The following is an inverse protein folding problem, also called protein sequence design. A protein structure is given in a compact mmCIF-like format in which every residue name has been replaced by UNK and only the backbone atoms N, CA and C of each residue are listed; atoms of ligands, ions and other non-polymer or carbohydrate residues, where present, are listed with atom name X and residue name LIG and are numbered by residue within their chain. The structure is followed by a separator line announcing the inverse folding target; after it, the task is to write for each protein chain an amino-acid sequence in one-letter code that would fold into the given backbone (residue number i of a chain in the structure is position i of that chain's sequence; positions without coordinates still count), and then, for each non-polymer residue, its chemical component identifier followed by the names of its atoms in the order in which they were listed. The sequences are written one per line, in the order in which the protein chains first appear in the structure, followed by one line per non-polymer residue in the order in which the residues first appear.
data_IF_755889449922
#
_entry.id   IF_755889449922
#
_cell.length_a   1.000
_cell.length_b   1.000
_cell.length_c   1.000
_cell.angle_alpha   90.00
_cell.angle_beta   90.00
_cell.angle_gamma   90.00
#
_symmetry.space_group_name_H-M   'P 1'
#
loop_
_entity.id
_entity.type
_entity.pdbx_description
1 polymer ?
#
# COMPACT_ATOMS: atom_id res chain seq x y z
N UNK A 1 -17.43 30.32 3.96
CA UNK A 1 -17.37 29.49 3.03
C UNK A 1 -18.18 28.82 2.94
N UNK A 2 -19.57 29.06 3.04
CA UNK A 2 -20.50 28.00 2.53
C UNK A 2 -20.73 27.69 1.42
N UNK A 3 -20.46 26.26 1.43
CA UNK A 3 -20.73 25.66 -0.22
C UNK A 3 -22.33 25.19 -0.36
N UNK A 4 -22.18 26.09 -1.83
CA UNK A 4 -23.60 25.94 -2.32
C UNK A 4 -24.36 24.43 -2.92
N UNK A 5 -24.91 24.05 -1.83
CA UNK A 5 -25.73 22.79 -1.91
C UNK A 5 -26.26 22.54 -3.25
N UNK A 6 -25.69 22.25 -3.65
CA UNK A 6 -26.29 22.00 -5.61
C UNK A 6 -27.75 21.74 -4.96
N UNK A 7 -29.34 22.63 -5.31
CA UNK A 7 -30.41 21.85 -5.44
C UNK A 7 -30.31 19.98 -6.06
N UNK A 8 -30.94 19.33 -5.41
CA UNK A 8 -30.94 17.95 -6.25
C UNK A 8 -32.16 17.81 -6.88
N UNK A 9 -32.02 18.08 -8.21
CA UNK A 9 -32.89 17.76 -9.05
C UNK A 9 -34.58 17.08 -8.32
N UNK A 10 -35.23 17.80 -8.59
CA UNK A 10 -36.48 17.27 -7.92
C UNK A 10 -36.89 16.03 -8.13
N UNK A 11 -36.38 14.99 -7.59
CA UNK A 11 -36.79 13.08 -7.88
C UNK A 11 -37.93 13.00 -7.15
N UNK A 12 -38.86 12.49 -7.79
CA UNK A 12 -39.86 11.56 -6.99
C UNK A 12 -39.85 10.45 -6.66
N UNK A 13 -40.36 10.30 -5.21
CA UNK A 13 -40.33 9.11 -4.79
C UNK A 13 -39.87 7.84 -5.62
N UNK A 14 -39.59 7.02 -5.61
CA UNK A 14 -39.70 5.84 -6.34
C UNK A 14 -40.08 4.72 -5.80
N UNK A 15 -41.35 5.05 -4.83
CA UNK A 15 -42.24 3.84 -4.44
C UNK A 15 -43.31 3.94 -4.97
N UNK A 16 -44.25 2.54 -5.23
CA UNK A 16 -45.36 2.42 -5.97
C UNK A 16 -46.16 3.15 -5.63
N UNK A 17 -46.72 4.04 -6.69
CA UNK A 17 -48.01 4.99 -6.26
C UNK A 17 -47.42 6.53 -5.71
N UNK A 18 -46.37 6.40 -5.03
CA UNK A 18 -46.05 7.63 -4.25
C UNK A 18 -45.34 8.40 -5.62
N UNK A 19 -46.10 9.78 -5.05
CA UNK A 19 -45.69 11.41 -6.10
C UNK A 19 -44.81 12.11 -4.83
N UNK A 20 -44.47 11.73 -3.57
CA UNK A 20 -44.01 12.86 -2.97
C UNK A 20 -42.37 13.20 -3.77
N UNK A 21 -41.76 14.21 -3.29
CA UNK A 21 -40.38 13.96 -3.69
C UNK A 21 -39.65 13.52 -2.50
N UNK A 22 -38.61 12.64 -3.55
CA UNK A 22 -37.53 11.60 -3.19
C UNK A 22 -36.31 12.31 -2.61
N UNK A 23 -36.05 12.79 -1.42
CA UNK A 23 -35.13 13.42 -0.68
C UNK A 23 -34.07 12.08 0.14
N UNK A 24 -34.13 11.54 0.38
CA UNK A 24 -33.66 10.13 1.27
C UNK A 24 -32.98 9.46 -0.17
N UNK A 25 -31.71 9.18 0.30
CA UNK A 25 -31.21 7.88 -0.64
C UNK A 25 -31.07 6.44 0.51
N UNK A 26 -31.35 5.55 -0.60
CA UNK A 26 -31.20 4.05 -0.10
C UNK A 26 -30.02 3.48 -0.97
N UNK A 27 -29.70 1.91 -0.58
CA UNK A 27 -29.33 1.19 -1.59
C UNK A 27 -29.85 0.16 -1.86
N UNK A 28 -29.33 0.12 -3.16
CA UNK A 28 -30.48 -0.75 -4.17
C UNK A 28 -30.82 -2.30 -4.04
N UNK A 29 -29.40 -3.07 -3.85
CA UNK A 29 -29.57 -4.45 -2.85
C UNK A 29 -27.75 -4.59 -2.29
N UNK A 30 -27.82 -5.96 -1.79
CA UNK A 30 -26.53 -6.02 -1.18
C UNK A 30 -25.39 -6.17 -1.97
N UNK A 31 -25.22 -6.41 -3.11
CA UNK A 31 -24.83 -6.32 -4.06
C UNK A 31 -24.13 -5.25 -4.91
N UNK A 32 -24.88 -4.02 -4.83
CA UNK A 32 -25.26 -2.62 -5.38
C UNK A 32 -25.61 -2.15 -4.21
N UNK A 33 -24.51 -1.61 -3.33
CA UNK A 33 -24.33 -0.67 -1.77
C UNK A 33 -24.07 0.60 -3.22
N UNK A 34 -23.40 0.69 -4.13
CA UNK A 34 -23.60 2.39 -4.40
C UNK A 34 -24.35 2.53 -5.34
N UNK A 35 -25.07 1.70 -6.00
CA UNK A 35 -26.34 2.13 -6.40
C UNK A 35 -27.34 2.16 -5.77
N UNK A 36 -28.16 3.81 -5.70
CA UNK A 36 -29.35 4.40 -5.04
C UNK A 36 -30.48 4.42 -5.63
N UNK A 37 -31.78 4.40 -4.96
CA UNK A 37 -32.72 4.56 -5.18
C UNK A 37 -33.13 5.86 -4.18
N UNK A 38 -34.05 6.67 -4.48
CA UNK A 38 -34.71 7.96 -3.71
C UNK A 38 -35.82 7.51 -3.36
N UNK A 39 -36.37 7.71 -2.15
CA UNK A 39 -37.54 7.90 -1.40
C UNK A 39 -37.75 8.91 -0.69
N UNK A 40 -39.07 9.08 -0.23
CA UNK A 40 -39.42 10.58 0.77
C UNK A 40 -38.89 9.60 1.91
N UNK A 41 -39.28 10.68 3.34
CA UNK A 41 -39.12 10.01 4.57
C UNK A 41 -39.98 8.57 5.10
N UNK A 42 -41.14 8.67 5.06
CA UNK A 42 -41.82 7.27 5.10
C UNK A 42 -41.71 6.26 4.68
N UNK A 43 -41.27 6.45 3.04
CA UNK A 43 -41.04 5.40 2.30
C UNK A 43 -39.17 4.55 2.40
N UNK A 44 -38.68 5.82 3.11
CA UNK A 44 -37.15 5.44 3.14
C UNK A 44 -36.78 4.60 4.54
N UNK A 45 -37.85 5.04 5.59
CA UNK A 45 -38.38 4.00 6.78
C UNK A 45 -38.85 2.85 6.54
N UNK A 46 -39.65 2.72 6.01
CA UNK A 46 -40.29 1.24 5.21
C UNK A 46 -39.07 0.31 4.87
N UNK A 47 -38.25 0.74 4.12
CA UNK A 47 -37.35 0.21 3.27
C UNK A 47 -36.22 0.12 4.48
N UNK A 48 -35.48 0.58 5.12
CA UNK A 48 -34.99 0.26 6.06
C UNK A 48 -35.24 -0.49 7.27
N UNK A 49 -36.47 -0.08 7.33
CA UNK A 49 -37.23 -1.84 8.51
C UNK A 49 -37.21 -2.99 7.56
N UNK A 50 -36.85 -2.92 6.33
CA UNK A 50 -37.11 -4.36 5.56
C UNK A 50 -35.84 -4.60 5.20
N UNK A 51 -35.12 -3.69 5.79
CA UNK A 51 -33.38 -4.04 5.09
C UNK A 51 -32.14 -4.77 5.70
N UNK A 52 -32.54 -6.13 5.53
CA UNK A 52 -31.51 -6.56 6.25
C UNK A 52 -29.95 -7.54 5.00
N UNK A 53 -29.07 -6.97 5.74
CA UNK A 53 -27.66 -7.22 5.38
C UNK A 53 -27.53 -8.69 4.76
N UNK A 54 -27.55 -9.58 5.76
CA UNK A 54 -27.30 -10.58 6.04
C UNK A 54 -28.85 -11.47 5.68
N UNK A 55 -29.53 -10.78 4.91
CA UNK A 55 -30.99 -12.17 4.52
C UNK A 55 -30.54 -12.84 3.36
N UNK A 56 -30.69 -13.90 3.90
CA UNK A 56 -30.74 -15.10 2.99
C UNK A 56 -29.20 -15.64 3.20
N UNK A 57 -28.16 -15.22 3.83
CA UNK A 57 -27.38 -15.61 4.37
C UNK A 57 -27.17 -16.83 5.11
N UNK A 58 -25.81 -18.19 5.14
CA UNK A 58 -26.07 -19.22 6.01
C UNK A 58 -25.20 -18.60 7.60
N UNK A 59 -25.09 -19.29 8.49
CA UNK A 59 -23.93 -19.22 9.31
C UNK A 59 -22.93 -19.07 9.15
N UNK A 60 -22.40 -20.03 8.23
CA UNK A 60 -21.08 -20.23 7.85
C UNK A 60 -20.59 -19.06 6.98
N UNK A 61 -21.47 -18.57 6.02
CA UNK A 61 -21.24 -17.09 5.35
C UNK A 61 -20.89 -15.84 6.32
N UNK A 62 -22.09 -15.51 7.53
CA UNK A 62 -22.19 -14.58 8.29
C UNK A 62 -20.40 -14.91 9.20
N UNK A 63 -19.83 -15.79 9.43
CA UNK A 63 -18.81 -16.09 10.17
C UNK A 63 -17.67 -15.74 8.97
N UNK A 64 -17.54 -16.14 8.19
CA UNK A 64 -16.70 -15.36 6.72
C UNK A 64 -16.42 -14.35 7.13
N UNK A 65 -17.64 -13.44 6.90
CA UNK A 65 -17.96 -11.79 6.92
C UNK A 65 -17.16 -11.40 8.14
N UNK A 66 -17.78 -11.58 9.58
CA UNK A 66 -17.12 -11.42 10.88
C UNK A 66 -15.62 -11.64 10.68
N UNK A 67 -14.78 -12.98 10.56
CA UNK A 67 -13.68 -13.16 9.77
C UNK A 67 -13.28 -12.16 9.31
N UNK A 68 -13.24 -11.76 8.04
CA UNK A 68 -13.18 -10.79 7.38
C UNK A 68 -13.22 -9.61 7.63
N UNK A 69 -13.95 -8.97 8.43
CA UNK A 69 -14.40 -8.00 9.13
C UNK A 69 -13.22 -7.14 10.28
N UNK A 70 -12.66 -8.79 11.11
CA UNK A 70 -11.57 -8.56 12.60
C UNK A 70 -10.23 -7.54 11.63
N UNK A 71 -10.27 -8.17 9.99
CA UNK A 71 -8.82 -7.83 9.50
C UNK A 71 -8.99 -6.40 8.11
N UNK A 72 -10.06 -5.85 8.75
CA UNK A 72 -10.61 -4.59 7.53
C UNK A 72 -11.04 -5.40 6.44
N UNK A 73 -10.83 -6.44 6.45
CA UNK A 73 -11.08 -7.03 5.10
C UNK A 73 -10.02 -7.27 3.85
N UNK A 74 -8.76 -6.91 4.88
CA UNK A 74 -7.39 -7.07 4.25
C UNK A 74 -7.20 -8.21 3.91
N UNK A 75 -6.00 -8.58 3.02
CA UNK A 75 -6.18 -10.65 2.49
C UNK A 75 -5.00 -10.48 3.86
N UNK A 76 -5.10 -11.74 4.74
CA UNK A 76 -3.87 -11.76 5.75
C UNK A 76 -3.20 -13.41 5.41
N UNK A 77 -2.09 -13.52 5.03
CA UNK A 77 -1.51 -14.76 4.66
C UNK A 77 -0.90 -15.78 6.32
N UNK A 78 -1.58 -16.83 5.91
CA UNK A 78 -0.53 -17.68 7.45
C UNK A 78 0.62 -17.29 7.29
N UNK A 79 1.34 -17.22 8.91
CA UNK A 79 2.81 -16.85 9.33
C UNK A 79 3.78 -17.99 8.07
N UNK A 80 4.57 -18.14 7.77
CA UNK A 80 5.36 -19.18 7.49
C UNK A 80 4.38 -19.51 5.83
N UNK A 81 3.62 -19.19 5.35
CA UNK A 81 2.63 -19.80 3.87
C UNK A 81 3.95 -18.65 3.21
N UNK A 82 5.14 -19.40 2.83
CA UNK A 82 6.25 -18.78 1.29
C UNK A 82 5.19 -18.26 0.23
N UNK A 83 5.43 -17.18 -0.27
CA UNK A 83 4.26 -16.90 -1.91
C UNK A 83 5.22 -17.69 -2.21
N UNK A 84 4.34 -18.93 -3.15
CA UNK A 84 5.04 -20.11 -3.82
C UNK A 84 5.50 -19.40 -4.83
N UNK A 85 6.74 -18.93 -5.08
CA UNK A 85 7.47 -17.87 -5.94
C UNK A 85 8.81 -17.36 -5.15
N UNK A 86 9.82 -18.34 -6.38
CA UNK A 86 11.18 -18.13 -5.59
C UNK A 86 12.09 -17.12 -5.73
N UNK A 87 11.80 -16.26 -4.76
CA UNK A 87 12.02 -14.85 -4.36
C UNK A 87 12.35 -15.17 -2.81
N UNK A 88 13.34 -14.98 -2.57
CA UNK A 88 13.33 -14.42 -1.02
C UNK A 88 12.99 -13.04 -0.86
N UNK A 89 12.23 -12.08 0.12
CA UNK A 89 12.01 -10.72 -0.10
C UNK A 89 13.37 -10.01 0.07
N UNK A 90 13.10 -9.28 -1.27
CA UNK A 90 14.81 -8.61 -1.23
C UNK A 90 14.28 -7.61 0.10
N UNK A 91 14.48 -7.96 1.24
CA UNK A 91 14.14 -6.36 2.06
C UNK A 91 15.80 -5.74 1.78
N UNK A 92 15.04 -4.57 0.90
CA UNK A 92 16.12 -3.31 0.66
C UNK A 92 16.04 -3.00 1.90
N UNK A 93 17.78 -3.41 2.69
CA UNK A 93 17.79 -3.21 3.70
C UNK A 93 19.23 -2.02 3.98
N UNK A 94 19.57 -0.78 3.15
CA UNK A 94 20.04 -0.07 2.97
C UNK A 94 21.27 0.57 4.15
N UNK A 95 20.63 0.32 5.13
CA UNK A 95 21.24 0.24 6.85
C UNK A 95 22.05 -0.77 7.09
N UNK A 96 21.72 -2.45 6.58
CA UNK A 96 22.64 -3.34 6.98
C UNK A 96 22.17 -4.07 8.00
N UNK A 97 20.82 -3.45 8.65
CA UNK A 97 20.15 -3.95 10.21
C UNK A 97 20.17 -5.67 10.26
N UNK A 98 19.79 -5.98 8.95
CA UNK A 98 19.73 -7.63 9.07
C UNK A 98 21.00 -7.98 9.11
N UNK A 99 21.87 -7.97 8.18
CA UNK A 99 23.06 -8.39 8.35
C UNK A 99 23.89 -8.24 9.77
N UNK A 100 23.83 -6.98 10.07
CA UNK A 100 24.37 -6.85 11.97
C UNK A 100 23.41 -7.38 12.63
N UNK A 101 22.05 -7.84 12.81
CA UNK A 101 21.17 -8.98 13.42
C UNK A 101 21.25 -10.15 13.24
N UNK A 102 22.38 -10.59 12.15
CA UNK A 102 22.85 -11.99 11.94
C UNK A 102 22.10 -12.64 11.33
N UNK A 103 20.93 -11.73 10.76
CA UNK A 103 19.98 -12.64 9.80
C UNK A 103 20.05 -12.45 8.50
N UNK A 104 21.16 -12.34 7.99
CA UNK A 104 21.33 -12.08 6.92
C UNK A 104 22.25 -13.07 5.95
N UNK A 105 21.19 -13.96 5.16
CA UNK A 105 22.01 -15.08 4.05
C UNK A 105 23.34 -14.01 3.15
N UNK A 106 24.51 -14.60 3.66
CA UNK A 106 26.10 -13.83 2.67
C UNK A 106 25.67 -14.59 1.44
N UNK A 107 25.75 -14.39 0.27
CA UNK A 107 25.69 -14.70 -0.53
C UNK A 107 27.61 -14.96 -0.93
N UNK A 108 28.12 -16.02 -1.27
CA UNK A 108 29.17 -16.05 -1.55
C UNK A 108 29.80 -15.41 -2.37
N UNK A 109 31.16 -14.68 -2.36
CA UNK A 109 31.87 -13.45 -3.38
C UNK A 109 32.14 -13.72 -4.50
N UNK A 110 30.97 -12.95 -5.51
CA UNK A 110 30.99 -13.03 -6.92
C UNK A 110 32.87 -12.42 -7.28
N UNK A 111 33.83 -13.48 -7.68
CA UNK A 111 35.14 -12.54 -8.14
C UNK A 111 34.62 -11.58 -9.44
N UNK A 112 35.65 -11.33 -9.83
CA UNK A 112 36.43 -10.25 -10.71
C UNK A 112 34.95 -9.69 -12.03
N UNK A 113 33.91 -8.55 -11.10
CA UNK A 113 32.52 -7.81 -11.84
C UNK A 113 33.34 -6.72 -12.46
N UNK A 114 34.29 -6.43 -13.13
CA UNK A 114 34.68 -5.08 -13.68
C UNK A 114 33.93 -4.88 -14.78
N UNK A 115 33.40 -6.00 -15.37
CA UNK A 115 32.55 -5.86 -16.67
C UNK A 115 30.86 -5.51 -16.58
N UNK A 116 30.63 -5.64 -15.15
CA UNK A 116 29.40 -5.11 -14.18
C UNK A 116 29.13 -3.65 -13.68
N UNK A 117 30.20 -3.11 -13.98
CA UNK A 117 29.92 -1.62 -13.28
C UNK A 117 29.30 -0.75 -14.70
N UNK A 118 28.51 -0.03 -13.76
CA UNK A 118 27.76 0.99 -14.68
C UNK A 118 28.92 2.12 -15.47
N UNK A 119 28.95 2.84 -16.30
CA UNK A 119 29.54 4.01 -16.94
C UNK A 119 29.82 4.93 -15.59
N UNK A 120 28.46 5.52 -15.08
CA UNK A 120 28.16 6.46 -13.60
C UNK A 120 29.56 5.71 -12.74
N UNK A 121 29.40 4.48 -12.44
CA UNK A 121 30.27 3.72 -11.28
C UNK A 121 31.84 4.42 -11.81
N UNK A 122 32.20 3.70 -12.99
CA UNK A 122 33.26 3.75 -13.51
C UNK A 122 33.98 5.27 -13.45
N UNK A 123 33.14 6.12 -13.54
CA UNK A 123 33.26 7.86 -13.29
C UNK A 123 33.48 8.01 -11.75
N UNK A 124 32.70 7.69 -10.73
CA UNK A 124 32.70 7.24 -9.71
C UNK A 124 34.47 6.98 -9.45
N UNK A 125 34.64 6.09 -9.33
CA UNK A 125 35.91 5.33 -9.28
C UNK A 125 37.50 6.18 -9.54
N UNK A 126 37.04 6.39 -10.84
CA UNK A 126 37.74 7.67 -11.37
C UNK A 126 38.00 8.91 -10.16
N UNK A 127 36.96 9.51 -9.49
CA UNK A 127 36.50 10.74 -8.72
C UNK A 127 37.19 10.22 -7.81
N UNK A 128 37.38 9.03 -7.27
CA UNK A 128 37.72 8.51 -5.93
C UNK A 128 39.28 8.03 -5.74
N UNK A 129 39.31 7.67 -7.09
CA UNK A 129 41.15 7.49 -7.38
C UNK A 129 41.07 5.81 -6.82
N UNK A 130 40.16 5.26 -7.02
CA UNK A 130 40.03 3.73 -6.67
C UNK A 130 39.98 3.05 -7.38
N UNK A 131 40.72 1.69 -7.36
CA UNK A 131 40.87 0.87 -8.44
C UNK A 131 40.21 -1.16 -8.01
N UNK A 132 39.68 -1.37 -8.87
CA UNK A 132 38.83 -2.63 -8.83
C UNK A 132 40.04 -3.90 -8.32
N UNK A 133 39.28 -4.71 -7.79
CA UNK A 133 38.84 -5.27 -6.95
C UNK A 133 38.65 -4.16 -5.42
N UNK A 134 37.42 -4.02 -4.70
CA UNK A 134 37.53 -2.73 -3.55
C UNK A 134 36.54 -3.37 -3.24
N UNK A 135 36.69 -3.62 -1.65
CA UNK A 135 35.56 -3.43 -1.19
C UNK A 135 34.91 -2.34 -0.07
N UNK A 136 33.83 -2.60 0.49
CA UNK A 136 32.67 -1.70 1.16
C UNK A 136 33.49 -1.00 2.12
N UNK A 137 34.64 -1.32 3.12
CA UNK A 137 35.55 -0.47 3.45
C UNK A 137 36.68 0.39 3.04
N UNK A 138 37.04 -0.13 2.43
CA UNK A 138 37.90 0.74 1.50
C UNK A 138 37.82 2.00 0.59
N UNK A 139 36.13 2.10 0.03
CA UNK A 139 35.45 2.83 -0.32
C UNK A 139 35.22 3.80 1.14
N UNK A 140 34.80 3.35 2.19
CA UNK A 140 34.23 4.44 3.38
C UNK A 140 35.67 5.07 3.63
N UNK A 141 36.85 4.68 3.95
CA UNK A 141 38.59 5.10 4.23
C UNK A 141 38.29 5.86 3.23
N UNK A 142 38.77 5.81 1.75
CA UNK A 142 38.80 7.29 0.73
C UNK A 142 38.31 8.18 0.77
N UNK A 143 36.69 7.88 0.77
CA UNK A 143 35.86 8.74 0.94
C UNK A 143 35.82 10.23 2.45
N UNK A 144 36.15 9.49 3.64
CA UNK A 144 36.38 10.29 4.88
C UNK A 144 37.95 10.69 4.59
N UNK A 145 39.05 10.59 3.81
CA UNK A 145 39.70 11.33 3.70
C UNK A 145 39.89 12.23 2.24
N UNK A 146 39.03 12.36 1.65
CA UNK A 146 38.93 13.37 0.71
C UNK A 146 37.73 14.32 1.36
N UNK A 147 36.90 14.26 2.17
CA UNK A 147 36.09 14.98 2.96
C UNK A 147 36.56 15.50 3.95
N UNK A 148 37.71 15.30 4.34
CA UNK A 148 38.82 16.02 5.56
C UNK A 148 39.97 16.98 4.46
N UNK A 149 39.93 16.54 3.47
CA UNK A 149 40.82 17.57 2.45
C UNK A 149 39.87 18.58 2.28
N UNK A 150 38.58 17.87 1.54
CA UNK A 150 37.83 18.70 0.44
C UNK A 150 36.16 19.64 1.68
N UNK A 151 36.35 19.79 2.76
CA UNK A 151 35.58 20.35 3.56
C UNK A 151 35.49 21.22 3.61
N UNK A 152 34.48 22.26 3.12
CA UNK A 152 34.05 23.62 2.70
C UNK A 152 34.47 24.40 4.00
N UNK A 153 34.39 23.72 5.46
CA UNK A 153 35.17 24.40 6.81
C UNK A 153 36.12 24.45 7.10
N UNK A 154 37.20 23.69 5.96
CA UNK A 154 38.43 23.85 6.26
C UNK A 154 38.89 24.46 5.24
N UNK A 155 38.57 24.85 4.10
CA UNK A 155 38.93 25.42 3.00
C UNK A 155 38.30 26.65 2.77
N UNK A 156 37.59 27.10 3.56
CA UNK A 156 37.13 28.38 3.36
C UNK A 156 37.10 29.68 4.21
#
# INVERSE_FOLDING_TARGET
METDGAKPHQRVCEAPGCRLQGEYRAPWARDRLNDYRWFCLEHVREYNKKWDYFAGLGADQIEAHIRADTTWRRPVWPLGARRSGNGQPHINDPFGLADDAGLGEKPAPINDGLEQLTPAERSALGVLELSWPLTQAEVKSRYKELVKIHHPDANG
#
